data_IF_930218096350
#
_entry.id   IF_930218096350
#
_cell.length_a   1.000
_cell.length_b   1.000
_cell.length_c   1.000
_cell.angle_alpha   90.00
_cell.angle_beta   90.00
_cell.angle_gamma   90.00
#
_symmetry.space_group_name_H-M   'P 1'
#
loop_
_entity.id
_entity.type
_entity.pdbx_description
1 polymer ?
#
# COMPACT_ATOMS: atom_id res chain seq x y z
N UNK A 1 1.84 29.59 39.54
CA UNK A 1 2.63 29.08 39.06
C UNK A 1 2.72 29.85 37.73
N UNK A 2 4.22 30.27 37.29
CA UNK A 2 3.97 30.73 36.18
C UNK A 2 5.23 30.09 35.25
N UNK A 3 4.76 28.84 34.40
CA UNK A 3 5.74 27.57 34.02
C UNK A 3 6.27 28.16 32.51
N UNK A 4 7.12 27.65 32.36
CA UNK A 4 8.28 28.32 31.08
C UNK A 4 7.38 27.46 29.54
N UNK A 5 7.73 27.82 28.73
CA UNK A 5 7.43 27.45 27.33
C UNK A 5 7.36 25.80 27.87
N UNK A 6 6.00 25.38 27.00
CA UNK A 6 6.27 23.55 26.78
C UNK A 6 5.92 23.31 28.07
N UNK A 7 5.58 23.87 29.55
CA UNK A 7 5.24 23.48 30.33
C UNK A 7 3.51 23.45 31.31
N UNK A 8 2.96 23.12 31.42
CA UNK A 8 1.51 23.23 31.69
C UNK A 8 0.39 22.81 32.71
N UNK A 9 -0.40 23.21 33.61
CA UNK A 9 -0.78 22.76 34.24
C UNK A 9 -0.54 23.17 35.98
N UNK A 10 -1.13 22.91 37.26
CA UNK A 10 -1.03 23.07 38.34
C UNK A 10 0.68 23.13 38.98
N UNK A 11 0.87 22.01 38.47
CA UNK A 11 2.66 21.29 38.84
C UNK A 11 3.60 21.76 37.87
N UNK A 12 3.02 22.66 36.34
CA UNK A 12 3.93 22.96 35.39
C UNK A 12 5.00 21.40 34.93
N UNK A 13 4.07 20.31 34.77
CA UNK A 13 4.19 19.66 34.44
C UNK A 13 4.52 19.70 32.23
N UNK A 14 5.38 19.02 31.79
CA UNK A 14 6.15 18.80 30.64
C UNK A 14 4.57 18.43 29.89
N UNK A 15 4.05 19.30 28.88
CA UNK A 15 2.97 18.95 27.84
C UNK A 15 3.33 18.33 26.99
N UNK A 16 3.00 17.51 26.43
CA UNK A 16 3.45 16.79 25.00
C UNK A 16 2.73 17.93 23.92
N UNK A 17 3.84 17.79 22.63
CA UNK A 17 3.14 18.46 21.93
C UNK A 17 2.38 18.48 20.76
N UNK A 18 1.34 19.23 20.68
CA UNK A 18 -0.07 18.93 19.76
C UNK A 18 -0.79 17.99 20.59
N UNK A 19 -0.62 17.83 21.81
CA UNK A 19 -1.33 16.72 23.15
C UNK A 19 -1.18 15.34 22.09
N UNK A 20 -0.13 14.87 21.47
CA UNK A 20 -0.08 13.87 20.73
C UNK A 20 -0.97 14.13 19.65
N UNK A 21 -1.57 14.66 19.12
CA UNK A 21 -2.75 15.12 18.18
C UNK A 21 -4.19 13.80 18.73
N UNK A 22 -4.09 13.26 19.89
CA UNK A 22 -4.69 12.34 20.12
C UNK A 22 -4.73 10.75 19.72
N UNK A 23 -3.59 10.27 19.27
CA UNK A 23 -2.86 9.43 18.25
C UNK A 23 -1.62 8.53 19.12
N UNK A 24 -1.73 8.92 20.34
CA UNK A 24 -0.68 8.14 21.30
C UNK A 24 -0.67 8.58 22.68
N UNK A 25 -0.08 8.00 23.67
CA UNK A 25 0.22 8.50 25.06
C UNK A 25 1.43 9.34 25.49
N UNK A 26 1.02 10.38 25.82
CA UNK A 26 1.78 11.27 26.46
C UNK A 26 2.72 10.88 27.93
N UNK A 27 4.11 10.94 27.28
CA UNK A 27 4.76 10.32 28.54
C UNK A 27 6.03 11.04 28.77
N UNK A 28 6.00 11.58 30.11
CA UNK A 28 7.47 12.67 30.29
C UNK A 28 7.33 13.77 29.35
N UNK A 29 6.22 14.29 28.54
CA UNK A 29 6.42 15.25 27.41
C UNK A 29 7.08 14.68 26.12
N UNK A 30 7.24 13.37 25.91
CA UNK A 30 7.31 12.64 24.45
C UNK A 30 5.97 12.44 24.37
N UNK A 31 5.39 12.15 22.96
CA UNK A 31 4.56 11.23 22.69
C UNK A 31 4.86 9.56 22.29
N UNK A 32 4.26 8.94 22.49
CA UNK A 32 4.71 7.62 22.34
C UNK A 32 2.96 6.63 21.12
N UNK A 33 3.66 7.09 19.91
CA UNK A 33 2.87 7.47 18.94
C UNK A 33 1.99 5.59 19.28
N UNK A 34 0.62 5.64 18.96
CA UNK A 34 -0.06 4.55 18.60
C UNK A 34 0.47 3.88 17.03
N UNK A 35 0.01 2.50 17.04
CA UNK A 35 0.13 1.75 15.84
C UNK A 35 0.08 1.99 14.90
N UNK A 36 0.50 2.73 13.80
CA UNK A 36 0.91 3.44 12.29
C UNK A 36 0.60 4.86 12.38
N UNK A 37 1.15 5.80 13.34
CA UNK A 37 1.46 6.89 13.69
C UNK A 37 3.13 7.04 14.06
N UNK A 38 3.70 7.72 13.86
CA UNK A 38 4.74 8.68 14.13
C UNK A 38 4.98 9.96 13.63
N UNK A 39 6.43 10.65 14.30
CA UNK A 39 6.49 12.27 14.48
C UNK A 39 6.63 12.68 15.74
N UNK A 40 7.26 13.82 15.96
CA UNK A 40 6.91 14.30 17.54
C UNK A 40 5.50 14.31 18.06
N UNK A 41 4.73 14.21 17.51
CA UNK A 41 3.07 14.35 17.78
C UNK A 41 2.11 13.51 17.41
N UNK A 42 2.53 12.54 17.09
CA UNK A 42 2.08 11.24 15.72
C UNK A 42 0.75 11.96 15.25
N UNK A 43 1.35 12.70 14.50
CA UNK A 43 0.66 13.53 13.15
C UNK A 43 0.97 12.59 12.16
N UNK A 44 2.09 12.02 12.10
CA UNK A 44 2.56 11.19 10.78
C UNK A 44 1.88 10.07 10.43
N UNK A 45 1.11 10.01 9.45
CA UNK A 45 0.30 8.69 9.05
C UNK A 45 1.62 7.63 8.52
N UNK A 46 1.93 6.74 9.30
CA UNK A 46 2.67 5.52 8.66
C UNK A 46 1.65 3.99 8.07
N UNK A 47 1.97 3.82 6.89
CA UNK A 47 1.25 2.64 6.67
C UNK A 47 1.98 1.41 6.63
N UNK A 48 1.37 0.39 6.53
CA UNK A 48 2.46 -1.05 6.43
C UNK A 48 3.21 -1.09 5.24
N UNK A 49 4.43 -1.61 5.30
CA UNK A 49 5.90 -1.21 4.63
C UNK A 49 6.06 0.31 3.84
N UNK A 50 5.30 1.43 4.01
CA UNK A 50 5.26 2.29 3.21
C UNK A 50 4.57 2.33 1.91
N UNK A 51 3.65 1.37 2.24
CA UNK A 51 2.74 1.20 0.55
C UNK A 51 3.78 0.42 -0.55
N UNK A 52 5.23 0.20 -0.07
CA UNK A 52 6.15 -0.84 -0.97
C UNK A 52 6.32 0.36 -2.40
N UNK A 53 6.52 1.68 -1.62
CA UNK A 53 6.56 2.35 -2.82
C UNK A 53 6.43 2.66 -3.71
N UNK A 54 4.73 1.89 -4.21
CA UNK A 54 4.20 1.43 -5.35
C UNK A 54 2.61 1.85 -4.92
N UNK A 55 2.73 3.01 -3.98
CA UNK A 55 1.22 3.49 -3.67
C UNK A 55 1.40 4.96 -2.82
N UNK A 56 0.10 5.43 -2.30
CA UNK A 56 0.11 6.56 -1.80
C UNK A 56 -0.37 6.05 -0.43
N UNK A 57 -0.29 5.90 1.11
CA UNK A 57 -0.47 6.33 2.15
C UNK A 57 -1.88 7.46 2.50
N UNK A 58 -3.22 6.67 2.34
CA UNK A 58 -4.16 7.58 2.80
C UNK A 58 -5.05 6.66 4.27
N UNK A 59 -5.45 7.22 5.42
CA UNK A 59 -5.93 7.42 6.27
C UNK A 59 -5.23 5.41 6.77
N UNK A 60 -4.40 5.27 7.04
CA UNK A 60 -3.92 3.91 7.19
C UNK A 60 -3.90 2.50 6.37
N UNK A 61 -4.18 3.38 5.27
CA UNK A 61 -4.50 2.26 3.89
C UNK A 61 -3.64 2.68 2.60
N UNK A 62 -2.92 1.86 2.16
CA UNK A 62 -2.64 2.09 1.00
C UNK A 62 -3.31 2.18 -0.44
N UNK A 63 -3.30 3.27 -1.68
CA UNK A 63 -3.77 3.23 -2.25
C UNK A 63 -3.10 2.97 -3.20
N UNK A 64 -2.93 2.15 -3.92
CA UNK A 64 -1.99 1.19 -5.05
C UNK A 64 -1.64 1.97 -6.37
N UNK A 65 -0.22 2.66 -6.92
CA UNK A 65 -0.42 2.54 -8.36
C UNK A 65 -1.00 1.85 -9.37
N UNK A 66 -0.84 2.32 -10.77
CA UNK A 66 -1.57 0.96 -11.56
C UNK A 66 -0.53 0.05 -11.62
N UNK A 67 -0.91 -1.09 -11.91
CA UNK A 67 0.20 -2.38 -11.91
C UNK A 67 0.19 -3.15 -10.62
N UNK A 68 -0.20 -2.34 -9.46
CA UNK A 68 0.42 -2.47 -8.25
C UNK A 68 -1.01 -2.98 -7.47
N UNK A 69 -1.00 -3.88 -6.71
CA UNK A 69 -1.80 -4.16 -5.74
C UNK A 69 -1.77 -4.97 -4.40
N UNK A 70 -3.15 -5.65 -3.54
CA UNK A 70 -2.33 -6.00 -2.19
C UNK A 70 -2.34 -4.50 -1.39
N UNK A 71 -2.06 -5.24 0.61
CA UNK A 71 -2.58 -4.65 1.19
C UNK A 71 -1.50 -3.27 1.50
N UNK A 72 -0.15 -3.96 0.93
CA UNK A 72 0.56 -2.38 1.02
C UNK A 72 1.83 -2.57 -0.47
N UNK A 73 0.81 -2.93 -1.50
CA UNK A 73 1.37 -2.51 -2.67
C UNK A 73 2.35 -3.47 -3.02
N UNK A 74 3.03 -4.63 -2.73
CA UNK A 74 3.84 -5.51 -2.99
C UNK A 74 3.93 -6.37 -4.22
N UNK A 75 2.33 -6.59 -4.72
CA UNK A 75 1.92 -7.56 -5.66
C UNK A 75 1.61 -6.66 -6.54
N UNK A 76 2.21 -7.37 -8.07
CA UNK A 76 2.09 -6.86 -9.29
C UNK A 76 0.34 -7.15 -9.23
N UNK A 77 0.22 -6.22 -10.26
CA UNK A 77 -1.08 -6.91 -10.92
C UNK A 77 -1.38 -7.52 -12.25
N UNK A 78 -1.89 -8.74 -12.76
CA UNK A 78 -1.42 -9.25 -14.18
C UNK A 78 -2.67 -8.54 -14.96
N UNK A 79 -2.09 -8.44 -16.43
CA UNK A 79 -2.34 -7.95 -17.42
C UNK A 79 -3.94 -8.74 -17.77
N UNK A 80 -5.00 -7.97 -18.15
CA UNK A 80 -6.39 -8.29 -18.23
C UNK A 80 -6.84 -9.64 -17.21
N UNK A 81 -6.22 -9.67 -16.23
CA UNK A 81 -6.51 -10.36 -15.11
C UNK A 81 -6.16 -11.95 -15.86
N UNK A 82 -5.25 -11.88 -16.07
CA UNK A 82 -4.74 -13.56 -17.55
C UNK A 82 -5.85 -13.99 -18.34
N UNK A 83 -7.01 -12.87 -18.73
CA UNK A 83 -7.89 -12.98 -19.92
C UNK A 83 -8.73 -14.23 -18.55
N UNK A 84 -8.84 -14.20 -17.31
CA UNK A 84 -9.36 -15.50 -16.48
C UNK A 84 -9.38 -16.96 -17.30
N UNK A 85 -7.70 -17.63 -17.84
CA UNK A 85 -7.05 -18.30 -18.87
C UNK A 85 -5.84 -18.78 -18.56
N UNK A 86 -5.81 -18.02 -17.13
CA UNK A 86 -4.32 -18.26 -16.50
C UNK A 86 -4.19 -17.78 -14.98
N UNK A 87 -3.22 -18.56 -13.99
CA UNK A 87 -3.00 -17.83 -13.15
C UNK A 87 -2.06 -16.67 -13.07
N UNK A 88 -2.52 -15.66 -12.15
CA UNK A 88 -1.51 -14.16 -11.88
C UNK A 88 -0.02 -14.43 -11.16
N UNK A 89 0.80 -14.57 -11.13
CA UNK A 89 1.67 -14.66 -10.09
C UNK A 89 2.83 -13.65 -10.22
N UNK A 90 2.54 -12.61 -9.34
CA UNK A 90 3.71 -11.49 -9.68
C UNK A 90 3.98 -10.58 -10.90
N UNK A 91 2.69 -10.29 -11.32
CA UNK A 91 2.21 -9.46 -12.87
C UNK A 91 2.98 -10.40 -13.93
N UNK A 92 3.09 -11.91 -13.92
CA UNK A 92 3.18 -12.60 -14.85
C UNK A 92 1.72 -13.42 -15.16
N UNK A 93 1.68 -13.93 -16.04
CA UNK A 93 0.11 -15.19 -16.48
C UNK A 93 0.64 -16.27 -16.99
N UNK A 94 0.69 -17.25 -16.16
CA UNK A 94 0.71 -18.65 -16.63
C UNK A 94 -0.56 -19.32 -16.91
N UNK A 95 -0.43 -18.99 -18.38
CA UNK A 95 -1.58 -19.40 -18.93
C UNK A 95 -2.17 -21.50 -18.97
N UNK A 96 -3.30 -21.38 -19.22
CA UNK A 96 -3.74 -23.02 -18.93
C UNK A 96 -3.40 -23.88 -19.77
N UNK A 97 -3.54 -24.89 -20.20
CA UNK A 97 -3.54 -25.40 -21.58
C UNK A 97 -4.19 -24.76 -22.73
N UNK A 98 -3.42 -24.77 -23.75
CA UNK A 98 -4.25 -24.31 -25.02
C UNK A 98 -4.33 -22.87 -24.90
N UNK A 99 -3.93 -21.98 -24.04
CA UNK A 99 -3.83 -20.38 -23.93
C UNK A 99 -2.62 -20.10 -24.01
N UNK A 100 -2.28 -18.88 -24.46
CA UNK A 100 -0.94 -18.38 -25.25
C UNK A 100 -1.38 -16.69 -24.50
N UNK A 101 -0.04 -16.07 -24.93
CA UNK A 101 -0.14 -14.63 -25.07
C UNK A 101 0.48 -14.38 -23.40
N UNK A 102 0.79 -12.84 -23.19
CA UNK A 102 1.19 -12.28 -22.46
C UNK A 102 0.00 -12.34 -21.34
N UNK A 103 -1.51 -12.33 -21.87
CA UNK A 103 -2.04 -12.57 -20.94
C UNK A 103 -3.28 -13.54 -20.98
N UNK A 104 -2.68 -14.52 -21.73
CA UNK A 104 -3.72 -15.60 -21.82
C UNK A 104 -4.54 -15.56 -22.52
N UNK A 105 -5.08 -14.47 -23.22
CA UNK A 105 -6.00 -14.28 -24.42
C UNK A 105 -6.07 -15.68 -25.51
N UNK A 106 -4.96 -15.41 -25.85
CA UNK A 106 -4.80 -16.30 -27.57
C UNK A 106 -5.40 -18.19 -27.17
N UNK A 107 -6.25 -18.20 -27.68
CA UNK A 107 -6.60 -19.87 -27.42
C UNK A 107 -6.21 -20.54 -28.39
N UNK A 108 -5.95 -21.79 -27.96
CA UNK A 108 -5.38 -22.57 -29.56
C UNK A 108 -6.82 -23.17 -30.44
N UNK A 109 -7.11 -22.93 -31.54
CA UNK A 109 -7.95 -23.43 -32.47
C UNK A 109 -8.32 -24.23 -32.23
N UNK A 110 -9.57 -25.54 -31.91
CA UNK A 110 -10.18 -26.49 -31.84
C UNK A 110 -10.20 -27.13 -33.23
N UNK A 111 -10.04 -26.38 -34.16
CA UNK A 111 -9.94 -27.02 -35.38
C UNK A 111 -9.70 -26.31 -36.66
N UNK A 112 -8.85 -25.66 -37.80
CA UNK A 112 -8.43 -24.89 -38.31
C UNK A 112 -8.31 -23.04 -38.41
N UNK A 113 -7.24 -23.05 -37.72
CA UNK A 113 -6.94 -21.47 -37.41
C UNK A 113 -5.92 -21.70 -38.65
N UNK A 114 -5.76 -20.66 -40.07
CA UNK A 114 -4.63 -20.83 -40.88
C UNK A 114 -4.05 -19.67 -40.02
N UNK A 115 -2.68 -20.10 -39.62
CA UNK A 115 -1.76 -18.98 -39.14
C UNK A 115 -1.37 -18.17 -40.19
N UNK A 116 -2.36 -16.89 -39.54
CA UNK A 116 -1.97 -15.41 -40.50
C UNK A 116 -0.94 -15.10 -39.01
N UNK A 117 0.07 -15.24 -39.18
CA UNK A 117 1.34 -14.86 -38.66
C UNK A 117 1.74 -13.84 -39.27
N UNK A 118 0.79 -12.58 -39.16
CA UNK A 118 1.50 -11.70 -39.99
C UNK A 118 1.80 -10.48 -39.25
N UNK A 119 2.95 -9.45 -38.86
CA UNK A 119 3.30 -8.72 -38.82
C UNK A 119 2.75 -7.27 -38.54
N UNK A 120 3.71 -6.50 -37.42
CA UNK A 120 3.34 -5.32 -36.93
C UNK A 120 4.26 -4.91 -36.62
#
# INVERSE_FOLDING_TARGET
CNCHDGYFGLDCARSCPNNCTSRGECVLGECSCAQGYAGDDCSIVVCSNDCSSHGVCVNLQCRCDAGWTGHDCSLRTCPNDCARHGQCYNGTCYCEPGYYGEDCAVGSCPRNCSYDAGRG
#
